data_IF_440199032159
#
_entry.id   IF_440199032159
#
_cell.length_a   1.000
_cell.length_b   1.000
_cell.length_c   1.000
_cell.angle_alpha   90.00
_cell.angle_beta   90.00
_cell.angle_gamma   90.00
#
_symmetry.space_group_name_H-M   'P 1'
#
loop_
_entity.id
_entity.type
_entity.pdbx_description
1 polymer ?
#
# COMPACT_ATOMS: atom_id res chain seq x y z
N UNK A 1 -1.65 -6.64 25.53
CA UNK A 1 -1.02 -5.69 25.10
C UNK A 1 0.35 -6.76 24.48
N UNK A 2 1.50 -7.43 25.12
CA UNK A 2 2.14 -8.39 24.93
C UNK A 2 1.15 -9.61 23.67
N UNK A 3 0.03 -9.99 24.06
CA UNK A 3 -0.41 -11.11 23.18
C UNK A 3 -1.15 -10.84 22.09
N UNK A 4 -1.27 -9.71 21.67
CA UNK A 4 -1.80 -8.74 20.05
C UNK A 4 -0.15 -8.90 19.93
N UNK A 5 0.63 -8.16 20.36
CA UNK A 5 2.21 -7.86 19.57
C UNK A 5 2.71 -9.23 19.28
N UNK A 6 2.37 -10.28 20.43
CA UNK A 6 3.04 -12.03 19.68
C UNK A 6 2.00 -12.23 18.23
N UNK A 7 1.05 -12.30 18.55
CA UNK A 7 0.16 -12.49 17.20
C UNK A 7 0.44 -11.70 16.19
N UNK A 8 0.52 -10.46 15.92
CA UNK A 8 1.08 -9.73 15.07
C UNK A 8 2.04 -10.07 14.31
N UNK A 9 3.43 -10.66 15.34
CA UNK A 9 4.59 -10.99 15.03
C UNK A 9 4.63 -12.25 14.30
N UNK A 10 3.60 -12.62 14.78
CA UNK A 10 3.21 -14.21 14.21
C UNK A 10 2.48 -14.47 12.75
N UNK A 11 1.53 -13.41 12.88
CA UNK A 11 1.41 -12.84 11.34
C UNK A 11 2.16 -12.00 10.50
N UNK A 12 2.74 -11.61 10.77
CA UNK A 12 4.27 -10.68 9.97
C UNK A 12 4.93 -11.83 9.44
N UNK A 13 5.41 -12.90 10.17
CA UNK A 13 5.84 -14.20 9.93
C UNK A 13 5.58 -14.81 8.77
N UNK A 14 4.29 -15.12 9.17
CA UNK A 14 3.03 -15.87 7.62
C UNK A 14 3.21 -14.97 6.70
N UNK A 15 2.75 -13.76 6.56
CA UNK A 15 2.24 -12.70 5.38
C UNK A 15 4.07 -12.54 4.78
N UNK A 16 5.14 -12.44 5.30
CA UNK A 16 6.42 -12.65 4.78
C UNK A 16 7.18 -13.60 3.98
N UNK A 17 6.22 -15.03 4.77
CA UNK A 17 6.52 -16.06 4.69
C UNK A 17 6.10 -16.46 2.79
N UNK A 18 4.54 -16.10 2.92
CA UNK A 18 3.81 -16.19 2.11
C UNK A 18 3.92 -15.29 0.65
N UNK A 19 4.58 -14.02 0.31
CA UNK A 19 4.98 -13.27 -0.16
C UNK A 19 6.40 -13.71 -0.78
N UNK A 20 7.33 -13.90 0.36
CA UNK A 20 8.83 -14.67 0.14
C UNK A 20 8.53 -16.19 -1.15
N UNK A 21 7.70 -16.91 -1.05
CA UNK A 21 7.29 -17.67 -2.24
C UNK A 21 6.41 -17.33 -3.03
N UNK A 22 5.86 -16.21 -3.23
CA UNK A 22 4.58 -16.36 -3.92
C UNK A 22 5.44 -15.20 -5.14
N UNK A 23 6.68 -14.20 -4.75
CA UNK A 23 7.07 -13.84 -5.52
C UNK A 23 8.84 -13.92 -5.83
N UNK A 24 9.07 -15.28 -5.37
CA UNK A 24 10.98 -15.42 -5.04
C UNK A 24 11.08 -15.27 -6.35
N UNK A 25 10.94 -15.35 -7.65
CA UNK A 25 11.74 -14.82 -8.82
C UNK A 25 11.77 -13.16 -8.88
N UNK A 26 11.64 -12.78 -8.27
CA UNK A 26 11.29 -11.06 -8.20
C UNK A 26 12.54 -10.78 -7.11
N UNK A 27 11.82 -11.57 -6.00
CA UNK A 27 12.68 -10.84 -4.60
C UNK A 27 14.57 -10.98 -5.18
N UNK A 28 15.47 -9.63 -4.41
CA UNK A 28 17.13 -10.02 -4.83
C UNK A 28 17.30 -11.10 -3.93
N UNK A 29 18.08 -11.95 -4.27
CA UNK A 29 19.08 -12.19 -3.71
C UNK A 29 19.76 -11.86 -1.93
N UNK A 30 20.27 -10.77 -2.23
CA UNK A 30 20.68 -9.86 -1.31
C UNK A 30 19.27 -10.07 -0.11
N UNK A 31 18.35 -10.05 -0.35
CA UNK A 31 16.96 -9.23 -0.11
C UNK A 31 16.29 -11.08 0.98
N UNK A 32 16.85 -11.93 -0.29
CA UNK A 32 16.42 -13.17 0.11
C UNK A 32 17.34 -13.74 1.36
N UNK A 33 18.57 -13.44 1.38
CA UNK A 33 19.39 -13.65 2.38
C UNK A 33 19.19 -13.20 3.81
N UNK A 34 18.98 -11.65 3.49
CA UNK A 34 18.28 -11.08 4.82
C UNK A 34 17.16 -11.59 5.47
N UNK A 35 16.12 -12.34 4.54
CA UNK A 35 14.68 -12.84 4.79
C UNK A 35 15.27 -13.92 5.89
N UNK A 36 15.97 -14.74 5.28
CA UNK A 36 16.40 -16.35 5.58
C UNK A 36 17.31 -15.60 7.35
N UNK A 37 18.03 -15.00 7.31
CA UNK A 37 18.38 -14.36 8.34
C UNK A 37 17.92 -14.20 9.77
N UNK A 38 16.59 -13.99 9.72
CA UNK A 38 15.48 -13.42 10.64
C UNK A 38 15.13 -14.44 11.19
N UNK A 39 15.87 -14.55 12.39
CA UNK A 39 15.40 -15.96 13.84
C UNK A 39 14.06 -15.53 14.49
N UNK A 40 13.91 -14.31 14.91
CA UNK A 40 13.04 -13.48 14.99
C UNK A 40 12.42 -12.24 14.80
N UNK A 41 10.74 -12.33 14.38
CA UNK A 41 10.57 -11.20 13.93
C UNK A 41 10.27 -10.16 15.29
N UNK A 42 10.43 -10.07 16.42
CA UNK A 42 10.45 -9.59 17.44
C UNK A 42 11.10 -8.58 17.04
N UNK A 43 12.72 -8.53 16.39
CA UNK A 43 13.18 -7.42 16.03
C UNK A 43 12.87 -6.70 14.72
N UNK A 44 11.72 -6.99 14.09
CA UNK A 44 11.39 -6.19 12.78
C UNK A 44 9.78 -5.54 13.33
N UNK A 45 9.45 -5.64 14.03
CA UNK A 45 8.39 -5.25 14.89
C UNK A 45 9.00 -3.99 15.84
N UNK A 46 8.40 -3.10 16.11
CA UNK A 46 9.04 -1.97 16.79
C UNK A 46 7.70 -1.49 17.62
N UNK A 47 7.47 -1.09 18.56
CA UNK A 47 6.13 -0.32 19.09
C UNK A 47 6.87 1.18 19.11
N UNK A 48 6.18 2.34 18.75
CA UNK A 48 6.66 3.51 18.78
C UNK A 48 5.52 4.53 19.44
N UNK A 49 6.01 5.23 20.26
CA UNK A 49 4.96 6.40 20.79
C UNK A 49 4.78 7.95 19.98
N UNK A 50 5.03 7.54 18.41
CA UNK A 50 4.29 8.44 17.86
C UNK A 50 2.79 8.58 17.12
N UNK A 51 2.32 10.06 17.66
CA UNK A 51 0.72 10.21 17.63
C UNK A 51 0.11 9.78 16.24
N UNK A 52 0.71 8.97 15.71
CA UNK A 52 0.05 7.91 14.51
C UNK A 52 -0.25 7.29 14.74
N UNK A 53 -1.03 6.28 14.27
CA UNK A 53 -2.31 4.93 14.29
C UNK A 53 -2.02 4.62 13.34
N UNK A 54 -1.09 3.89 12.09
CA UNK A 54 -1.34 3.75 11.18
C UNK A 54 0.32 3.16 11.05
N UNK A 55 -0.21 1.72 10.88
CA UNK A 55 1.60 0.83 10.94
C UNK A 55 2.16 1.44 9.67
N UNK A 56 3.37 1.66 9.72
CA UNK A 56 4.66 1.89 9.02
C UNK A 56 5.98 0.87 8.74
N UNK A 57 6.41 0.80 7.59
CA UNK A 57 7.93 0.41 7.62
C UNK A 57 8.67 1.90 6.97
N UNK A 58 9.80 1.28 8.25
CA UNK A 58 11.01 2.11 7.90
C UNK A 58 12.39 1.32 8.54
N UNK A 59 13.50 2.13 8.10
CA UNK A 59 14.35 1.07 8.02
C UNK A 59 14.33 -0.48 8.55
N UNK A 60 13.95 -1.37 7.89
CA UNK A 60 13.85 -2.72 8.14
C UNK A 60 13.10 -3.25 9.49
N UNK A 61 12.53 -2.23 9.70
CA UNK A 61 11.26 -2.43 10.75
C UNK A 61 9.70 -1.94 10.18
N UNK A 62 8.83 -2.67 10.85
CA UNK A 62 7.14 -1.99 11.08
C UNK A 62 7.19 -1.73 12.13
N UNK A 63 6.25 -0.20 11.98
CA UNK A 63 6.41 0.45 13.71
C UNK A 63 4.66 0.45 13.68
N UNK A 64 4.55 -0.22 15.06
CA UNK A 64 3.26 -0.58 15.62
C UNK A 64 2.76 0.53 16.36
N UNK A 65 2.71 1.53 16.05
CA UNK A 65 1.81 2.72 17.21
C UNK A 65 1.49 2.57 18.31
N UNK A 66 1.58 3.15 19.64
CA UNK A 66 1.53 2.42 20.71
C UNK A 66 -0.22 2.99 20.68
N UNK A 67 -0.49 3.55 19.81
CA UNK A 67 -2.11 4.31 19.71
C UNK A 67 -3.03 3.45 19.11
N UNK A 68 -2.27 2.83 18.16
CA UNK A 68 -3.43 1.52 17.34
C UNK A 68 -3.48 0.35 18.27
N UNK A 69 -2.71 0.26 19.32
CA UNK A 69 -3.30 -1.09 20.50
C UNK A 69 -4.42 -0.48 21.26
N UNK A 70 -4.73 0.43 21.72
CA UNK A 70 -5.51 1.45 22.33
C UNK A 70 -6.59 1.26 21.79
N UNK A 71 -6.61 1.84 20.75
CA UNK A 71 -7.91 1.74 19.39
C UNK A 71 -8.29 0.56 19.55
N UNK A 72 -7.35 -0.53 19.52
CA UNK A 72 -8.07 -2.06 18.75
C UNK A 72 -8.85 -2.62 20.36
N UNK A 73 -8.18 -2.27 21.23
CA UNK A 73 -9.00 -2.66 22.47
C UNK A 73 -10.17 -2.15 22.84
N UNK A 74 -10.11 -0.86 22.45
CA UNK A 74 -11.56 -0.05 22.47
C UNK A 74 -12.72 -0.99 21.73
N UNK A 75 -12.12 -0.93 20.06
CA UNK A 75 -12.88 -1.26 19.57
C UNK A 75 -13.66 -2.75 19.95
N UNK A 76 -12.44 -3.48 20.28
CA UNK A 76 -12.96 -5.19 20.95
C UNK A 76 -14.05 -4.81 21.88
N UNK A 77 -13.85 -3.84 23.04
CA UNK A 77 -15.37 -3.44 23.82
C UNK A 77 -16.30 -3.27 22.68
N UNK A 78 -16.38 -2.63 21.39
CA UNK A 78 -17.88 -2.42 21.21
C UNK A 78 -18.01 -3.75 20.40
N UNK A 79 -17.81 -4.17 20.11
CA UNK A 79 -18.22 -5.76 19.46
C UNK A 79 -18.65 -6.42 20.19
N UNK A 80 -18.56 -6.28 21.54
CA UNK A 80 -19.40 -7.14 22.25
C UNK A 80 -21.02 -6.38 22.99
N UNK A 81 -21.36 -4.73 22.04
CA UNK A 81 -22.36 -4.20 22.24
C UNK A 81 -22.95 -4.18 21.42
N UNK A 82 -22.50 -4.33 20.00
CA UNK A 82 -22.93 -3.71 18.54
C UNK A 82 -21.81 -2.35 18.24
N UNK A 83 -21.98 -2.49 17.08
CA UNK A 83 -21.41 -1.45 17.06
C UNK A 83 -22.39 -0.04 16.49
N UNK A 84 -22.44 1.29 17.48
CA UNK A 84 -23.24 2.11 17.19
C UNK A 84 -22.00 3.76 17.84
N UNK A 85 -22.63 3.69 16.64
CA UNK A 85 -21.57 5.12 16.50
C UNK A 85 -21.65 6.47 17.92
N UNK A 86 -23.34 6.13 17.84
CA UNK A 86 -23.65 7.13 19.09
C UNK A 86 -23.24 7.14 20.55
N UNK A 87 -23.10 5.59 20.55
CA UNK A 87 -22.72 5.36 22.13
C UNK A 87 -21.89 5.64 23.02
N UNK A 88 -22.09 6.09 24.01
CA UNK A 88 -21.55 6.87 24.99
C UNK A 88 -19.98 6.65 25.63
N UNK A 89 -19.48 4.95 25.14
CA UNK A 89 -18.66 4.35 26.11
C UNK A 89 -17.50 4.68 25.28
N UNK A 90 -17.50 6.15 24.20
CA UNK A 90 -16.41 6.29 23.68
C UNK A 90 -15.79 7.41 24.83
N UNK A 91 -14.88 7.81 25.24
CA UNK A 91 -14.12 8.91 26.38
C UNK A 91 -13.84 10.05 24.87
N UNK A 92 -14.47 11.05 24.57
CA UNK A 92 -14.40 11.91 23.51
C UNK A 92 -13.30 12.51 23.29
N UNK A 93 -12.44 12.51 24.56
CA UNK A 93 -10.89 12.57 23.96
C UNK A 93 -9.92 11.20 23.35
N UNK A 94 -10.56 10.32 23.57
CA UNK A 94 -9.50 9.04 22.83
C UNK A 94 -10.70 9.37 21.35
N UNK A 95 -11.70 9.78 21.54
CA UNK A 95 -12.29 9.68 19.82
C UNK A 95 -11.44 10.76 19.15
N UNK A 96 -11.25 11.61 19.75
CA UNK A 96 -10.73 13.10 19.26
C UNK A 96 -9.75 12.83 18.71
N UNK A 97 -8.28 12.45 19.15
CA UNK A 97 -7.38 12.09 19.40
C UNK A 97 -6.75 10.76 18.59
N UNK A 98 -7.37 9.58 18.02
CA UNK A 98 -7.73 8.61 17.30
C UNK A 98 -8.93 8.66 16.40
N UNK A 99 -9.41 9.82 15.92
CA UNK A 99 -10.11 9.90 15.21
C UNK A 99 -9.58 9.18 13.58
N UNK A 100 -9.06 9.59 13.17
CA UNK A 100 -8.23 9.16 11.57
C UNK A 100 -8.11 7.90 11.43
N UNK A 101 -7.87 6.81 12.96
CA UNK A 101 -7.99 5.44 12.46
C UNK A 101 -9.14 4.84 12.59
N UNK A 102 -10.37 5.36 13.49
CA UNK A 102 -11.35 5.12 13.69
C UNK A 102 -12.21 5.40 12.12
N UNK A 103 -12.27 6.48 11.77
CA UNK A 103 -12.93 7.04 10.62
C UNK A 103 -12.62 5.87 9.54
N UNK A 104 -11.28 5.82 9.40
CA UNK A 104 -10.67 4.78 8.08
C UNK A 104 -11.25 3.62 8.43
N UNK A 105 -11.36 2.71 9.96
CA UNK A 105 -11.84 1.68 10.12
C UNK A 105 -13.04 2.02 9.81
N UNK A 106 -13.87 2.69 10.47
CA UNK A 106 -15.27 2.94 10.34
C UNK A 106 -16.12 3.05 8.55
N UNK A 107 -15.08 3.53 7.93
CA UNK A 107 -15.32 3.70 5.96
C UNK A 107 -14.70 2.49 5.27
N UNK A 108 -13.53 1.91 5.59
CA UNK A 108 -13.17 0.89 5.31
C UNK A 108 -13.18 -0.69 5.38
N UNK A 109 -13.29 -0.60 6.62
CA UNK A 109 -13.25 -2.11 7.78
C UNK A 109 -14.85 -2.34 8.01
N UNK A 110 -15.26 -1.59 8.51
CA UNK A 110 -17.36 -1.97 8.90
C UNK A 110 -18.32 -1.98 7.63
N UNK A 111 -17.81 -1.18 6.57
CA UNK A 111 -18.59 -0.91 5.43
C UNK A 111 -18.28 -2.62 4.60
N UNK A 112 -17.07 -3.33 4.73
CA UNK A 112 -16.72 -4.33 3.93
C UNK A 112 -16.43 -5.76 5.30
N UNK A 113 -17.18 -5.00 6.50
CA UNK A 113 -17.80 -6.34 7.42
C UNK A 113 -16.53 -6.71 7.95
N UNK A 114 -15.36 -6.13 8.06
CA UNK A 114 -14.03 -6.65 8.74
C UNK A 114 -14.08 -6.19 10.28
N UNK A 115 -13.30 -7.12 11.00
CA UNK A 115 -12.94 -6.79 12.37
C UNK A 115 -12.04 -5.90 12.43
N UNK A 116 -12.04 -5.14 13.62
CA UNK A 116 -11.01 -4.30 14.08
C UNK A 116 -9.42 -5.34 13.90
N UNK A 117 -9.02 -6.21 13.92
CA UNK A 117 -8.40 -7.11 14.10
C UNK A 117 -7.50 -7.39 12.64
N UNK A 118 -8.86 -7.47 12.12
CA UNK A 118 -8.53 -8.09 10.15
C UNK A 118 -8.49 -7.03 9.29
N UNK A 119 -8.75 -5.77 9.78
CA UNK A 119 -8.46 -4.40 9.05
C UNK A 119 -6.71 -3.90 9.98
N UNK A 120 -6.40 -4.66 10.79
CA UNK A 120 -5.05 -4.52 11.14
C UNK A 120 -4.10 -5.37 10.37
N UNK A 121 -4.32 -6.45 10.10
CA UNK A 121 -4.03 -7.23 9.96
C UNK A 121 -3.78 -7.61 7.98
N UNK A 122 -4.83 -6.86 7.41
CA UNK A 122 -4.55 -6.17 6.41
C UNK A 122 -3.58 -5.03 6.07
N UNK A 123 -3.15 -4.05 6.79
CA UNK A 123 -2.47 -2.90 7.09
C UNK A 123 -0.80 -3.81 7.40
N UNK A 124 -0.88 -4.60 7.96
CA UNK A 124 0.41 -5.27 8.05
C UNK A 124 0.55 -6.12 7.13
N UNK A 125 -0.36 -6.58 5.92
CA UNK A 125 0.03 -7.51 4.73
C UNK A 125 0.54 -6.10 3.85
N UNK A 126 0.25 -4.98 3.92
CA UNK A 126 0.58 -3.59 3.14
C UNK A 126 2.41 -3.85 3.47
N UNK A 127 2.58 -3.58 4.67
CA UNK A 127 3.69 -3.24 5.48
C UNK A 127 4.54 -4.38 5.32
N UNK A 128 4.18 -5.35 5.41
CA UNK A 128 4.82 -6.42 4.77
C UNK A 128 5.54 -6.95 3.57
N UNK A 129 4.63 -6.46 2.68
CA UNK A 129 4.81 -6.36 1.14
C UNK A 129 5.99 -5.40 1.01
N UNK A 130 6.20 -3.99 1.66
CA UNK A 130 7.32 -3.20 1.66
C UNK A 130 8.64 -4.16 2.23
N UNK A 131 8.09 -4.84 3.41
CA UNK A 131 9.18 -5.26 4.14
C UNK A 131 10.03 -6.38 3.39
N UNK A 132 9.68 -7.16 2.19
CA UNK A 132 9.77 -7.63 1.34
C UNK A 132 10.45 -7.49 0.49
N UNK A 133 9.79 -5.95 -0.15
CA UNK A 133 10.07 -5.10 -1.64
C UNK A 133 10.91 -3.74 -1.26
N UNK A 134 10.82 -3.10 -2.06
CA UNK A 134 11.46 -1.87 -1.68
C UNK A 134 10.79 -1.03 -1.09
N UNK A 135 11.27 -0.27 -0.17
CA UNK A 135 10.38 0.58 0.71
C UNK A 135 10.66 1.61 -0.08
N UNK A 136 9.62 2.56 0.12
CA UNK A 136 9.66 4.20 -0.30
C UNK A 136 8.05 4.96 -0.04
N UNK A 137 8.24 5.89 0.22
CA UNK A 137 7.04 6.66 0.75
C UNK A 137 6.75 7.44 -0.46
N UNK A 138 6.67 7.23 -1.82
CA UNK A 138 5.70 7.95 -2.18
C UNK A 138 4.74 7.40 -3.39
N UNK A 139 3.65 7.89 -3.97
CA UNK A 139 2.33 8.02 -4.09
C UNK A 139 2.68 6.67 -5.47
N UNK A 140 3.20 6.41 -6.19
CA UNK A 140 3.32 5.39 -6.94
C UNK A 140 3.90 3.93 -6.67
N UNK A 141 4.87 4.30 -5.65
CA UNK A 141 5.05 2.64 -5.13
C UNK A 141 4.49 2.62 -3.69
N UNK A 142 3.63 3.42 -3.13
CA UNK A 142 2.53 3.00 -2.24
C UNK A 142 0.80 2.24 -3.25
N UNK A 143 0.83 3.02 -4.30
CA UNK A 143 -0.37 2.31 -5.27
C UNK A 143 0.44 0.84 -6.09
N UNK A 144 1.57 0.41 -5.97
CA UNK A 144 2.24 -0.59 -7.01
C UNK A 144 1.81 -1.60 -5.09
N UNK A 145 2.45 -1.19 -4.43
CA UNK A 145 2.54 -2.12 -3.06
C UNK A 145 1.39 -2.64 -2.92
N UNK A 146 0.14 -1.71 -2.92
CA UNK A 146 -1.54 -2.04 -2.60
C UNK A 146 -1.94 -2.69 -3.52
N UNK A 147 -1.67 -2.28 -4.67
CA UNK A 147 -2.32 -3.55 -5.60
C UNK A 147 -1.96 -4.67 -5.30
N UNK A 148 -0.33 -5.10 -5.15
CA UNK A 148 0.40 -6.23 -4.81
C UNK A 148 -0.70 -6.97 -3.96
N UNK A 149 -0.47 -6.29 -3.13
CA UNK A 149 -1.11 -6.73 -1.60
C UNK A 149 -2.58 -7.61 -2.08
N UNK A 150 -3.70 -6.78 -2.61
CA UNK A 150 -5.02 -6.51 -3.04
C UNK A 150 -5.05 -7.89 -3.88
N UNK A 151 -3.97 -8.12 -5.13
CA UNK A 151 -3.76 -9.64 -5.46
C UNK A 151 -3.46 -10.77 -4.75
N UNK A 152 -2.32 -10.53 -4.10
CA UNK A 152 -1.91 -11.65 -3.16
C UNK A 152 -2.81 -12.01 -2.07
N UNK A 153 -3.39 -10.75 -1.92
CA UNK A 153 -4.57 -11.55 -0.28
C UNK A 153 -5.77 -11.94 -1.54
N UNK A 154 -6.63 -11.89 -2.68
CA UNK A 154 -7.95 -12.47 -3.52
C UNK A 154 -6.94 -14.20 -3.67
N UNK A 155 -5.29 -14.02 -3.86
CA UNK A 155 -5.18 -15.15 -4.78
C UNK A 155 -4.74 -16.20 -3.38
N UNK A 156 -4.75 -16.07 -1.95
CA UNK A 156 -4.12 -16.65 -0.87
C UNK A 156 -5.40 -16.70 0.15
N UNK A 157 -6.53 -16.03 -0.63
CA UNK A 157 -7.67 -16.26 0.29
C UNK A 157 -7.35 -15.05 1.97
N UNK A 158 -6.63 -14.41 1.72
CA UNK A 158 -6.60 -13.09 2.59
C UNK A 158 -7.39 -12.28 2.67
N UNK A 159 -7.91 -12.04 4.03
CA UNK A 159 -9.07 -10.79 4.08
C UNK A 159 -8.18 -9.37 3.90
N UNK A 160 -9.17 -8.66 3.09
CA UNK A 160 -8.97 -7.61 2.31
C UNK A 160 -9.86 -6.50 2.57
N UNK A 161 -9.90 -5.13 2.50
CA UNK A 161 -11.09 -4.31 2.41
C UNK A 161 -10.94 -3.82 0.80
N UNK A 162 -9.38 -3.93 0.73
CA UNK A 162 -9.08 -3.28 -0.64
C UNK A 162 -9.51 -2.08 -1.08
N UNK A 163 -9.51 -1.30 -0.19
CA UNK A 163 -9.77 0.74 -0.37
C UNK A 163 -8.71 1.29 0.14
N UNK A 164 -7.40 0.62 0.52
CA UNK A 164 -6.15 1.69 0.57
C UNK A 164 -5.76 2.00 -1.27
N UNK A 165 -4.96 3.45 -0.84
CA UNK A 165 -4.77 4.11 -2.12
C UNK A 165 -5.56 4.06 -3.58
N UNK A 166 -6.60 4.17 -3.51
CA UNK A 166 -7.54 4.15 -4.64
C UNK A 166 -7.03 4.66 -6.00
N UNK A 167 -6.77 5.78 -5.82
CA UNK A 167 -6.16 6.76 -6.95
C UNK A 167 -4.65 6.40 -7.68
N UNK A 168 -3.61 5.71 -6.68
CA UNK A 168 -2.34 5.58 -6.84
C UNK A 168 -2.73 4.32 -7.65
N UNK A 169 -3.68 2.80 -7.43
CA UNK A 169 -4.02 1.91 -7.63
C UNK A 169 -4.61 1.87 -8.82
N UNK A 170 -5.37 2.83 -9.06
CA UNK A 170 -5.97 3.30 -10.67
C UNK A 170 -5.01 3.50 -11.67
N UNK A 171 -3.90 4.15 -11.35
CA UNK A 171 -2.41 4.81 -12.15
C UNK A 171 -1.88 3.43 -12.86
N UNK A 172 -1.72 2.44 -11.07
CA UNK A 172 -1.07 1.13 -11.22
C UNK A 172 -1.66 0.43 -12.45
N UNK A 173 -2.67 0.25 -11.71
CA UNK A 173 -3.72 -0.71 -13.27
C UNK A 173 -3.40 -0.38 -14.51
N UNK A 174 -3.28 1.07 -14.35
CA UNK A 174 -3.31 1.66 -16.03
C UNK A 174 -1.81 0.85 -16.30
N UNK A 175 -0.64 1.33 -15.50
CA UNK A 175 0.76 0.95 -16.28
C UNK A 175 0.89 -0.86 -16.41
N UNK A 176 0.25 -1.41 -15.25
CA UNK A 176 0.37 -3.08 -15.32
C UNK A 176 -0.48 -3.40 -16.93
N UNK A 177 -1.60 -2.69 -17.02
CA UNK A 177 -2.07 -2.96 -18.60
C UNK A 177 -1.10 -2.71 -19.73
N UNK A 178 -0.49 -1.37 -19.72
CA UNK A 178 0.07 -1.23 -20.64
C UNK A 178 1.86 -2.12 -20.55
N UNK A 179 2.84 -1.96 -19.11
CA UNK A 179 3.61 -2.96 -19.48
C UNK A 179 3.98 -3.54 -18.82
N UNK A 180 2.61 -4.52 -18.66
CA UNK A 180 2.96 -6.22 -18.19
C UNK A 180 3.39 -6.20 -16.40
N UNK A 181 2.50 -7.08 -15.76
CA UNK A 181 2.51 -7.69 -14.21
C UNK A 181 4.02 -8.04 -14.31
N UNK A 182 4.80 -8.61 -14.83
CA UNK A 182 6.38 -8.60 -14.62
C UNK A 182 6.91 -6.98 -14.28
N UNK A 183 6.65 -6.40 -15.18
CA UNK A 183 7.62 -4.66 -14.25
C UNK A 183 7.39 -4.42 -13.28
N UNK A 184 5.91 -4.28 -12.95
CA UNK A 184 5.60 -3.90 -11.95
C UNK A 184 6.04 -5.04 -10.99
N UNK A 185 6.14 -6.22 -10.74
CA UNK A 185 6.33 -7.40 -10.11
C UNK A 185 8.29 -6.90 -9.34
N UNK A 186 9.17 -6.51 -10.71
CA UNK A 186 10.31 -6.09 -10.83
C UNK A 186 10.20 -4.96 -9.68
N UNK A 187 9.55 -3.83 -10.11
CA UNK A 187 9.93 -2.78 -9.40
C UNK A 187 9.30 -2.86 -8.01
N UNK A 188 8.54 -3.24 -7.61
CA UNK A 188 8.01 -3.75 -5.99
C UNK A 188 9.32 -4.46 -5.74
N UNK A 189 9.90 -5.02 -5.69
CA UNK A 189 10.80 -6.07 -5.43
C UNK A 189 12.77 -5.54 -5.28
N UNK A 190 12.92 -4.91 -6.65
CA UNK A 190 13.90 -4.46 -6.76
C UNK A 190 14.74 -3.46 -5.39
N UNK A 191 15.96 -3.48 -5.27
CA UNK A 191 16.88 -2.99 -4.54
C UNK A 191 17.54 -1.91 -5.08
N UNK A 192 17.39 -1.82 -6.40
CA UNK A 192 17.32 -0.15 -7.07
C UNK A 192 16.27 0.72 -7.32
N UNK A 193 16.86 1.87 -6.76
CA UNK A 193 15.79 2.76 -7.18
C UNK A 193 14.40 2.57 -8.30
N UNK A 194 13.51 3.03 -8.52
CA UNK A 194 12.60 2.89 -9.47
C UNK A 194 13.15 3.70 -10.92
N UNK A 195 14.05 4.37 -10.95
CA UNK A 195 14.40 4.81 -12.18
C UNK A 195 15.34 3.76 -12.91
N UNK A 196 15.94 3.53 -12.34
CA UNK A 196 17.25 2.76 -12.41
C UNK A 196 16.58 0.60 -12.65
N UNK A 197 15.77 0.45 -12.05
CA UNK A 197 14.70 -0.71 -12.21
C UNK A 197 14.14 -0.65 -13.62
N UNK A 198 13.32 0.36 -13.79
CA UNK A 198 12.74 0.67 -15.41
C UNK A 198 13.59 0.81 -16.27
N UNK A 199 14.52 1.25 -16.45
CA UNK A 199 15.83 1.51 -17.04
C UNK A 199 16.57 0.33 -17.40
N UNK A 200 16.54 -0.53 -16.62
CA UNK A 200 17.29 -1.70 -16.73
C UNK A 200 16.91 -2.91 -17.43
N UNK A 201 15.05 -2.94 -17.28
CA UNK A 201 14.25 -4.04 -17.93
C UNK A 201 13.52 -3.20 -19.11
N UNK A 202 13.36 -1.89 -19.13
CA UNK A 202 12.70 -1.43 -20.46
C UNK A 202 13.06 -0.63 -20.80
N UNK A 203 14.26 0.03 -21.02
CA UNK A 203 15.04 1.03 -21.24
C UNK A 203 14.69 2.90 -20.94
N UNK A 204 15.32 3.56 -22.00
CA UNK A 204 15.63 4.66 -20.86
C UNK A 204 14.00 5.99 -21.71
N UNK A 205 13.84 5.34 -22.40
CA UNK A 205 11.98 5.69 -22.93
C UNK A 205 11.17 5.52 -21.75
N UNK A 206 10.78 4.30 -21.30
CA UNK A 206 9.92 4.16 -20.51
C UNK A 206 10.26 4.24 -18.82
N UNK A 207 11.74 4.78 -18.46
CA UNK A 207 12.22 4.98 -17.36
C UNK A 207 11.67 6.58 -17.33
N UNK A 208 12.24 7.18 -18.60
CA UNK A 208 11.46 8.84 -18.40
C UNK A 208 10.20 8.84 -17.92
N UNK A 209 9.46 8.02 -18.46
CA UNK A 209 8.11 7.96 -18.65
C UNK A 209 7.76 7.76 -16.99
N UNK A 210 8.37 6.79 -16.26
CA UNK A 210 7.88 6.61 -14.86
C UNK A 210 8.52 7.41 -14.11
N UNK A 211 9.61 8.34 -14.46
CA UNK A 211 10.44 9.37 -13.63
C UNK A 211 8.76 10.59 -13.68
N UNK A 212 8.55 10.50 -14.86
CA UNK A 212 7.41 11.88 -14.84
C UNK A 212 6.14 11.42 -14.38
N UNK A 213 5.59 10.31 -14.28
CA UNK A 213 4.69 9.96 -14.02
C UNK A 213 4.87 9.79 -11.85
N UNK A 214 6.23 9.89 -11.71
CA UNK A 214 6.15 9.33 -10.05
C UNK A 214 6.51 10.85 -9.71
N UNK A 215 6.66 11.98 -10.47
CA UNK A 215 7.03 13.21 -10.05
C UNK A 215 5.60 14.07 -9.98
N UNK A 216 4.97 14.28 -11.03
CA UNK A 216 3.44 14.39 -11.58
C UNK A 216 2.61 14.20 -9.90
N UNK A 217 2.44 12.77 -9.64
CA UNK A 217 1.85 12.03 -8.83
C UNK A 217 2.46 12.84 -7.35
N UNK A 218 3.63 12.59 -7.37
CA UNK A 218 4.39 13.22 -5.98
C UNK A 218 4.04 14.71 -6.06
N UNK A 219 4.02 15.65 -6.95
CA UNK A 219 3.29 17.02 -6.72
C UNK A 219 1.89 17.34 -6.95
N UNK A 220 1.17 15.96 -7.51
CA UNK A 220 -0.64 16.59 -7.06
C UNK A 220 -0.77 15.81 -5.82
N UNK A 221 0.48 15.06 -5.08
CA UNK A 221 -0.31 14.80 -3.59
C UNK A 221 0.87 15.58 -2.41
N UNK A 222 1.40 16.50 -3.01
CA UNK A 222 2.16 17.26 -1.79
C UNK A 222 1.45 17.57 -0.71
N UNK A 223 0.66 18.38 -1.16
CA UNK A 223 -0.57 19.03 0.19
C UNK A 223 -0.71 17.89 0.95
N UNK A 224 -1.36 16.56 0.19
CA UNK A 224 -1.70 15.49 1.39
C UNK A 224 0.08 15.28 2.48
N UNK A 225 0.71 14.79 1.29
CA UNK A 225 1.95 14.34 2.19
C UNK A 225 2.58 15.11 3.54
N UNK A 226 2.35 16.58 2.81
CA UNK A 226 3.41 17.49 3.89
C UNK A 226 2.51 17.88 4.99
N UNK A 227 1.29 17.87 5.08
CA UNK A 227 0.36 18.35 5.94
C UNK A 227 0.52 17.69 7.22
N UNK A 228 -0.16 18.39 8.09
CA UNK A 228 -0.04 18.17 9.81
C UNK A 228 -1.55 17.62 10.29
N UNK A 229 -2.00 16.33 10.25
CA UNK A 229 -3.13 16.45 10.71
C UNK A 229 -3.53 15.72 12.11
N UNK A 230 -3.79 17.34 13.00
CA UNK A 230 -3.67 17.51 14.24
C UNK A 230 -5.02 17.75 14.80
N UNK A 231 -5.21 17.80 16.27
CA UNK A 231 -6.87 18.31 16.26
C UNK A 231 -7.97 17.28 15.95
N UNK A 232 -9.39 18.28 16.43
CA UNK A 232 -10.80 17.60 16.11
C UNK A 232 -11.08 16.78 14.78
N UNK A 233 -10.45 17.88 13.75
CA UNK A 233 -11.13 18.35 12.69
C UNK A 233 -9.77 17.20 11.46
N UNK A 234 -9.30 16.86 12.28
CA UNK A 234 -7.62 16.11 11.55
C UNK A 234 -8.47 14.84 10.45
N UNK A 235 -8.81 14.31 10.66
CA UNK A 235 -9.40 13.04 9.68
C UNK A 235 -10.24 13.49 8.58
N UNK A 236 -11.25 14.58 8.79
CA UNK A 236 -11.84 15.93 8.03
C UNK A 236 -10.79 16.56 7.02
N UNK A 237 -9.44 16.66 7.36
CA UNK A 237 -8.58 17.62 6.82
C UNK A 237 -7.90 16.82 5.87
N UNK A 238 -7.83 15.42 6.22
CA UNK A 238 -6.99 14.55 6.03
C UNK A 238 -7.74 14.14 4.29
N UNK A 239 -9.11 13.85 4.63
CA UNK A 239 -10.09 13.31 3.69
C UNK A 239 -10.14 14.39 2.26
N UNK A 240 -10.34 15.59 3.01
CA UNK A 240 -10.58 16.83 2.08
C UNK A 240 -9.27 16.78 1.45
N UNK A 241 -8.15 16.82 1.72
CA UNK A 241 -6.49 16.93 0.87
C UNK A 241 -6.86 15.37 0.57
N UNK A 242 -6.88 14.47 0.71
CA UNK A 242 -6.65 13.15 -0.45
C UNK A 242 -7.73 13.18 -1.31
N UNK A 243 -9.07 13.77 -1.40
CA UNK A 243 -9.84 14.10 -2.59
C UNK A 243 -9.70 15.13 -3.31
N UNK A 244 -8.48 16.05 -3.17
CA UNK A 244 -8.33 17.39 -3.51
C UNK A 244 -7.28 16.75 -4.66
N UNK A 245 -6.51 15.52 -4.24
CA UNK A 245 -5.43 14.96 -5.19
C UNK A 245 -5.85 14.28 -6.74
N UNK A 246 -5.27 14.82 -7.34
CA UNK A 246 -5.90 14.78 -9.22
C UNK A 246 -5.05 14.31 -10.02
N UNK A 247 -5.21 13.40 -10.42
CA UNK A 247 -3.74 12.50 -11.78
C UNK A 247 -4.23 12.49 -12.68
N UNK A 248 -4.91 13.39 -13.10
CA UNK A 248 -5.57 13.51 -15.01
C UNK A 248 -4.71 14.28 -15.74
N UNK A 249 -3.50 14.97 -15.17
CA UNK A 249 -2.25 14.95 -16.01
C UNK A 249 -1.31 14.03 -16.05
N UNK A 250 -1.23 12.80 -15.29
CA UNK A 250 -0.78 11.51 -15.09
C UNK A 250 -1.80 10.48 -16.00
N UNK A 251 -2.87 10.48 -16.24
CA UNK A 251 -4.06 10.02 -17.45
C UNK A 251 -4.24 10.19 -18.85
N UNK A 252 -4.04 11.80 -18.76
CA UNK A 252 -3.51 12.16 -19.73
C UNK A 252 -1.77 12.11 -20.86
N UNK A 253 -1.32 11.73 -19.69
CA UNK A 253 0.23 11.53 -20.42
C UNK A 253 0.12 9.88 -20.86
N UNK A 254 -0.67 8.94 -20.32
CA UNK A 254 -0.48 7.31 -20.44
C UNK A 254 -1.57 7.30 -21.97
N UNK A 255 -2.33 8.22 -21.98
CA UNK A 255 -3.49 8.11 -22.98
C UNK A 255 -2.75 8.86 -24.38
N UNK A 256 -1.70 9.59 -23.92
CA UNK A 256 -0.50 10.35 -25.01
C UNK A 256 0.78 8.88 -25.47
N UNK A 257 1.15 8.26 -24.27
CA UNK A 257 1.95 7.09 -24.49
C UNK A 257 1.40 6.02 -25.42
N UNK A 258 -0.17 5.07 -25.22
CA UNK A 258 -0.39 4.83 -25.68
C UNK A 258 -1.07 5.38 -26.60
N UNK A 259 -1.44 5.91 -27.38
CA UNK A 259 -1.68 6.48 -28.70
C UNK A 259 -0.41 6.38 -29.47
N UNK A 260 0.80 6.81 -29.42
CA UNK A 260 2.27 6.92 -30.01
C UNK A 260 2.32 5.81 -30.50
N UNK A 261 2.01 4.86 -29.37
CA UNK A 261 2.50 3.26 -29.60
C UNK A 261 1.91 2.65 -30.40
N UNK A 262 0.15 2.65 -30.68
CA UNK A 262 -0.44 2.52 -31.39
C UNK A 262 -0.06 2.93 -32.62
N UNK A 263 0.66 4.74 -33.02
CA UNK A 263 0.35 5.47 -34.40
C UNK A 263 1.97 4.56 -34.99
N UNK A 264 2.96 3.88 -33.97
CA UNK A 264 4.21 3.79 -34.24
C UNK A 264 4.22 2.29 -34.71
N UNK A 265 2.90 1.25 -34.40
CA UNK A 265 2.36 -0.07 -34.99
C UNK A 265 3.26 -1.00 -33.65
N UNK A 266 3.84 -0.37 -32.72
CA UNK A 266 4.36 -1.06 -31.84
C UNK A 266 3.26 -1.98 -30.68
N UNK A 267 1.54 -1.59 -30.83
CA UNK A 267 0.52 -2.06 -29.76
C UNK A 267 -0.51 -2.05 -31.52
N UNK A 268 -1.29 -3.70 -31.53
CA UNK A 268 -1.91 -3.82 -32.01
C UNK A 268 -3.49 -4.00 -31.40
N UNK A 269 -4.42 -3.54 -31.51
CA UNK A 269 -5.63 -3.29 -31.11
C UNK A 269 -6.32 -4.41 -31.15
N UNK A 270 -6.25 -5.25 -32.24
CA UNK A 270 -6.96 -6.12 -32.63
C UNK A 270 -7.66 -8.21 -32.18
N UNK A 271 -6.83 -7.51 -30.67
CA UNK A 271 -7.09 -8.93 -29.50
C UNK A 271 -8.29 -8.46 -28.39
N UNK A 272 -9.46 -8.45 -28.51
CA UNK A 272 -10.34 -8.56 -27.82
C UNK A 272 -10.35 -9.24 -26.52
N UNK A 273 -9.33 -10.14 -26.33
CA UNK A 273 -8.92 -11.11 -25.61
C UNK A 273 -7.74 -10.56 -24.63
N UNK A 274 -7.36 -9.48 -24.13
CA UNK A 274 -6.56 -8.98 -22.77
C UNK A 274 -5.29 -9.00 -23.06
N UNK A 275 -4.70 -9.95 -23.67
CA UNK A 275 -3.41 -9.83 -23.90
C UNK A 275 -2.46 -9.66 -24.61
N UNK A 276 -2.19 -8.17 -24.28
CA UNK A 276 -1.22 -7.11 -24.84
C UNK A 276 0.13 -7.99 -25.88
N UNK A 277 0.34 -8.41 -26.94
CA UNK A 277 1.38 -9.01 -27.03
C UNK A 277 2.57 -8.03 -27.59
N UNK A 278 3.50 -7.50 -26.74
CA UNK A 278 4.62 -7.04 -27.61
C UNK A 278 5.40 -7.63 -28.51
N UNK A 279 5.56 -7.34 -29.38
CA UNK A 279 6.83 -7.46 -30.49
C UNK A 279 7.82 -6.74 -30.53
N UNK A 280 8.59 -7.40 -30.10
CA UNK A 280 9.92 -6.79 -30.50
C UNK A 280 10.53 -7.06 -32.08
N UNK A 281 10.78 -5.91 -32.33
CA UNK A 281 11.71 -6.29 -33.81
C UNK A 281 13.48 -5.79 -33.28
#
# INVERSE_FOLDING_TARGET
>A
MQELEKRLEKKLQEYVSIIAEEYHEYIPESKKRFLKSITSFEKCISISDTGTISLFYRNNKIYLPKLAFLVLEQLKEHEQYGFDPNHKCYNEETIISNSNTFLDYINHAILKGLTPEEYYQENLLHEAMHFCGCGGANPLLEGITELKTRELAKKKGLITSGCGYPKEVEVVLRLQKIFGEKLINTIVFSDRTLSETVEAISGNEIASLYRTINVKMSESSYQYLTAKFDGKDAHIKKAQLYNKIDYSSVHELLDQYELNQMLSGKINLENEKGDVKWYHK
#
